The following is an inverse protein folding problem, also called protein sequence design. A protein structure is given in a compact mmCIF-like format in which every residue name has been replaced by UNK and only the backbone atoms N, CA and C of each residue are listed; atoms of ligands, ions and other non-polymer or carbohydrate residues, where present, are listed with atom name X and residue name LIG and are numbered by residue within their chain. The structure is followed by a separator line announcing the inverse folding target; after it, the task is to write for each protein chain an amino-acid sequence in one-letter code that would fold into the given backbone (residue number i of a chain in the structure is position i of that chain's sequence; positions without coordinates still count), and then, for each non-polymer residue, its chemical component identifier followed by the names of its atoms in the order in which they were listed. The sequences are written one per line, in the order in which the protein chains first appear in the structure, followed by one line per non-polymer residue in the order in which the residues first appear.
data_IF_472155614063
#
_entry.id   IF_472155614063
#
_cell.length_a   1.000
_cell.length_b   1.000
_cell.length_c   1.000
_cell.angle_alpha   90.00
_cell.angle_beta   90.00
_cell.angle_gamma   90.00
#
_symmetry.space_group_name_H-M   'P 1'
#
loop_
_entity.id
_entity.type
_entity.pdbx_description
1 polymer ?
#
# COMPACT_ATOMS: atom_id res chain seq x y z
N UNK A 1 -25.50 -17.71 6.84
CA UNK A 1 -24.24 -16.96 7.14
C UNK A 1 -23.64 -17.15 6.76
N UNK A 2 -23.33 -16.56 5.23
CA UNK A 2 -22.86 -16.17 4.23
C UNK A 2 -22.04 -15.06 3.65
N UNK A 3 -22.79 -13.64 3.94
CA UNK A 3 -22.78 -12.94 3.71
C UNK A 3 -21.75 -11.65 4.38
N UNK A 4 -20.79 -11.95 5.08
CA UNK A 4 -19.82 -11.36 5.50
C UNK A 4 -19.07 -11.31 4.43
N UNK A 5 -18.50 -12.31 3.53
CA UNK A 5 -17.49 -12.31 2.89
C UNK A 5 -17.56 -10.81 1.58
N UNK A 6 -18.81 -11.06 1.15
CA UNK A 6 -19.06 -9.76 0.08
C UNK A 6 -18.71 -8.73 0.42
N UNK A 7 -19.49 -8.71 1.88
CA UNK A 7 -19.23 -7.43 2.55
C UNK A 7 -18.07 -6.48 2.61
N UNK A 8 -17.20 -7.26 2.99
CA UNK A 8 -15.90 -7.82 3.65
C UNK A 8 -15.24 -7.23 2.23
N UNK A 9 -15.16 -7.50 1.53
CA UNK A 9 -14.54 -7.19 0.02
C UNK A 9 -14.48 -5.95 -0.65
N UNK A 10 -15.59 -5.53 -0.54
CA UNK A 10 -16.42 -4.70 -1.15
C UNK A 10 -16.00 -3.14 -0.55
N UNK A 11 -15.99 -3.57 1.23
CA UNK A 11 -15.36 -2.47 2.05
C UNK A 11 -13.82 -2.04 2.05
N UNK A 12 -13.16 -3.34 1.65
CA UNK A 12 -11.80 -3.25 1.43
C UNK A 12 -11.71 -2.46 0.23
N UNK A 13 -12.24 -2.81 -0.57
CA UNK A 13 -12.29 -1.74 -1.87
C UNK A 13 -12.78 -0.64 -2.30
N UNK A 14 -13.70 -0.49 -1.07
CA UNK A 14 -14.17 1.06 -1.15
C UNK A 14 -12.81 1.86 -0.51
N UNK A 15 -12.45 1.21 0.63
CA UNK A 15 -11.10 1.98 1.82
C UNK A 15 -10.02 1.82 0.10
N UNK A 16 -9.50 1.13 -0.09
CA UNK A 16 -8.37 1.07 -1.36
C UNK A 16 -8.59 2.24 -2.24
N UNK A 17 -10.11 2.64 -2.89
CA UNK A 17 -10.26 3.67 -3.49
C UNK A 17 -9.88 5.10 -2.92
N UNK A 18 -10.67 5.37 -1.63
CA UNK A 18 -10.70 6.18 -0.98
C UNK A 18 -8.87 7.14 -0.77
N UNK A 19 -7.83 5.91 -0.86
CA UNK A 19 -6.85 5.94 -0.91
C UNK A 19 -5.75 6.27 -1.76
N UNK A 20 -6.58 5.69 -2.90
CA UNK A 20 -6.44 6.47 -4.22
C UNK A 20 -6.53 7.75 -4.50
N UNK A 21 -7.97 8.02 -4.26
CA UNK A 21 -8.86 8.97 -4.32
C UNK A 21 -7.74 10.28 -3.43
N UNK A 22 -6.95 10.01 -2.11
CA UNK A 22 -6.49 10.79 -1.26
C UNK A 22 -4.71 10.98 -1.42
N UNK A 23 -4.48 9.95 -2.28
CA UNK A 23 -2.94 10.13 -2.87
C UNK A 23 -3.26 10.97 -4.33
N UNK A 24 -3.86 10.70 -5.21
CA UNK A 24 -4.01 11.97 -6.22
C UNK A 24 -4.43 13.22 -5.91
N UNK A 25 -5.26 13.66 -4.89
CA UNK A 25 -5.47 14.61 -4.57
C UNK A 25 -4.57 15.13 -3.99
N UNK A 26 -3.45 14.51 -3.00
CA UNK A 26 -1.96 14.59 -2.49
C UNK A 26 -1.03 15.12 -3.95
N UNK A 27 -1.37 14.30 -4.83
CA UNK A 27 -0.12 14.62 -6.51
C UNK A 27 -0.78 16.06 -6.67
N UNK A 28 -2.17 16.53 -6.82
CA UNK A 28 -2.59 17.67 -7.58
C UNK A 28 -2.28 18.59 -6.69
N UNK A 29 -2.29 18.65 -4.95
CA UNK A 29 -2.11 19.64 -4.01
C UNK A 29 -0.58 20.33 -3.63
N UNK A 30 0.07 19.03 -3.78
CA UNK A 30 1.89 19.81 -4.08
C UNK A 30 2.11 21.13 -4.16
N UNK A 31 2.56 21.99 -3.64
CA UNK A 31 3.25 22.97 -3.81
C UNK A 31 2.04 24.44 -4.09
N UNK A 32 1.00 24.18 -3.60
CA UNK A 32 -0.10 25.45 -4.10
C UNK A 32 -0.93 25.81 -2.51
N UNK A 33 -1.50 24.90 -1.63
CA UNK A 33 -1.93 25.44 0.24
C UNK A 33 -1.79 24.44 0.79
N UNK A 34 -1.75 24.46 2.19
CA UNK A 34 -1.59 23.62 2.73
C UNK A 34 -2.61 23.08 3.16
N UNK A 35 -3.92 23.69 3.48
CA UNK A 35 -5.13 23.60 3.48
C UNK A 35 -5.43 22.01 1.99
N UNK A 36 -5.16 22.19 0.88
CA UNK A 36 -5.42 21.06 0.04
C UNK A 36 -4.44 19.67 0.17
N UNK A 37 -3.17 19.68 0.83
CA UNK A 37 -2.34 18.63 1.62
C UNK A 37 -3.42 18.09 2.74
N UNK A 38 -3.92 19.01 4.21
CA UNK A 38 -4.44 18.54 5.08
C UNK A 38 -5.60 17.74 4.64
N UNK A 39 -6.71 18.00 3.93
CA UNK A 39 -7.63 17.52 2.90
C UNK A 39 -7.31 15.74 2.54
N UNK A 40 -6.32 16.25 1.80
CA UNK A 40 -5.70 14.86 0.93
C UNK A 40 -5.20 14.11 2.14
N UNK A 41 -4.55 14.57 2.89
CA UNK A 41 -4.04 13.24 4.54
C UNK A 41 -4.94 13.20 5.16
N UNK A 42 -6.07 13.59 5.29
CA UNK A 42 -7.48 13.33 5.53
C UNK A 42 -8.13 11.65 4.98
N UNK A 43 -8.18 11.74 3.65
CA UNK A 43 -8.88 11.10 3.29
C UNK A 43 -7.52 9.47 2.63
N UNK A 44 -6.49 9.89 3.15
CA UNK A 44 -5.52 8.98 3.18
C UNK A 44 -5.32 7.98 4.86
N UNK A 45 -5.33 8.58 5.92
CA UNK A 45 -5.50 8.55 6.54
C UNK A 45 -7.09 6.98 7.33
N UNK A 46 -8.24 7.80 6.41
CA UNK A 46 -9.40 7.13 6.73
C UNK A 46 -9.25 6.15 6.18
N UNK A 47 -9.03 6.05 4.37
CA UNK A 47 -8.44 4.91 3.88
C UNK A 47 -7.92 3.72 4.72
N UNK A 48 -6.54 4.40 5.10
CA UNK A 48 -5.62 3.76 5.56
C UNK A 48 -6.19 2.80 6.49
N UNK A 49 -6.63 3.55 7.92
CA UNK A 49 -7.02 2.82 9.21
C UNK A 49 -8.02 2.31 8.42
N UNK A 50 -9.18 2.35 7.89
CA UNK A 50 -10.00 1.58 7.02
C UNK A 50 -9.38 0.16 6.66
N UNK A 51 -8.26 -0.10 5.88
CA UNK A 51 -7.63 -1.26 5.53
C UNK A 51 -6.70 -1.40 6.50
N UNK A 52 -6.67 -1.23 7.83
CA UNK A 52 -5.91 -1.75 8.54
C UNK A 52 -6.98 -2.22 9.67
N UNK A 53 -8.33 -1.62 9.55
CA UNK A 53 -9.50 -2.23 10.66
C UNK A 53 -9.92 -3.69 9.99
N UNK A 54 -10.06 -3.80 8.56
CA UNK A 54 -10.61 -5.19 7.70
C UNK A 54 -9.70 -5.97 7.77
N UNK A 55 -8.36 -5.65 7.95
CA UNK A 55 -7.04 -6.64 7.79
C UNK A 55 -6.90 -7.25 9.03
N UNK A 56 -7.36 -6.64 9.84
CA UNK A 56 -7.12 -7.08 11.65
C UNK A 56 -8.46 -7.83 11.82
N UNK A 57 -9.82 -7.59 11.43
CA UNK A 57 -10.97 -8.21 11.63
C UNK A 57 -10.86 -9.73 10.53
N UNK A 58 -10.04 -9.54 9.63
CA UNK A 58 -10.29 -10.73 8.61
C UNK A 58 -9.41 -12.12 9.49
N UNK A 59 -7.95 -11.57 9.47
CA UNK A 59 -7.39 -12.06 10.65
C UNK A 59 -7.69 -12.80 11.66
N UNK A 60 -8.40 -11.97 12.57
CA UNK A 60 -8.89 -12.70 13.99
C UNK A 60 -10.00 -13.81 13.44
N UNK A 61 -10.99 -13.17 12.24
CA UNK A 61 -12.12 -14.18 11.90
C UNK A 61 -12.15 -15.43 10.87
N UNK A 62 -10.93 -15.43 10.09
CA UNK A 62 -10.64 -16.30 9.15
C UNK A 62 -8.99 -17.31 9.56
N UNK A 63 -8.47 -16.69 10.05
CA UNK A 63 -7.27 -17.55 10.86
C UNK A 63 -7.31 -18.43 11.94
N UNK A 64 -6.93 -19.62 11.56
CA UNK A 64 -7.21 -20.73 12.82
C UNK A 64 -6.04 -19.60 13.78
N UNK A 65 -6.63 -20.14 15.19
CA UNK A 65 -5.80 -19.85 16.62
C UNK A 65 -4.57 -19.69 16.35
N UNK A 66 -3.69 -20.92 16.23
CA UNK A 66 -2.44 -21.15 15.86
C UNK A 66 -1.54 -20.61 14.92
N UNK A 67 -2.32 -19.75 14.03
CA UNK A 67 -1.56 -18.99 13.13
C UNK A 67 -1.91 -17.66 12.87
N UNK A 68 -3.04 -17.03 14.13
CA UNK A 68 -3.31 -15.90 14.07
C UNK A 68 -1.97 -14.96 14.44
N UNK A 69 -0.66 -15.34 15.30
CA UNK A 69 0.20 -14.77 15.63
C UNK A 69 1.02 -14.46 14.41
N UNK A 70 0.91 -15.49 13.60
CA UNK A 70 1.92 -15.20 12.52
C UNK A 70 1.09 -14.21 11.70
N UNK A 71 -0.32 -14.22 11.42
CA UNK A 71 -0.81 -12.92 10.55
C UNK A 71 -0.83 -11.83 10.62
N UNK A 72 -1.07 -11.30 12.26
CA UNK A 72 -0.64 -10.03 12.95
C UNK A 72 0.64 -10.40 12.15
N UNK A 73 1.89 -11.29 12.85
CA UNK A 73 3.35 -10.79 12.43
C UNK A 73 3.74 -10.50 11.12
N UNK A 74 2.59 -11.04 10.12
CA UNK A 74 2.80 -10.64 8.46
C UNK A 74 2.55 -9.03 8.46
N UNK A 75 1.10 -8.85 9.08
CA UNK A 75 0.27 -7.73 8.85
C UNK A 75 1.39 -6.26 8.89
N UNK A 76 2.05 -6.49 10.38
CA UNK A 76 3.13 -5.55 11.35
C UNK A 76 4.34 -5.52 10.25
N UNK A 77 4.74 -6.49 9.72
CA UNK A 77 6.17 -6.28 8.53
C UNK A 77 5.83 -5.72 7.50
N UNK A 78 4.62 -6.42 7.22
CA UNK A 78 3.95 -4.87 5.82
C UNK A 78 4.30 -3.72 5.68
N UNK A 79 3.56 -3.18 6.79
CA UNK A 79 3.11 -2.06 7.61
C UNK A 79 4.49 -1.22 8.08
N UNK A 80 5.47 -1.97 8.63
CA UNK A 80 6.68 -1.30 9.00
C UNK A 80 7.77 -1.26 7.73
N UNK A 81 7.41 -2.58 6.62
CA UNK A 81 8.14 -2.31 5.47
C UNK A 81 7.50 -0.94 4.83
N UNK A 82 6.29 -0.15 4.47
CA UNK A 82 6.02 0.26 3.93
C UNK A 82 6.49 2.03 4.26
N UNK A 83 6.30 1.90 5.92
CA UNK A 83 6.46 3.17 6.95
C UNK A 83 8.03 3.63 6.94
N UNK A 84 8.96 2.88 6.69
CA UNK A 84 10.31 2.60 5.81
C UNK A 84 11.00 3.01 4.63
N UNK A 85 9.95 2.36 3.57
CA UNK A 85 10.76 2.87 2.54
C UNK A 85 9.92 4.24 1.68
N UNK A 86 8.64 4.08 2.62
CA UNK A 86 8.48 5.87 1.85
C UNK A 86 9.23 7.31 2.01
N UNK A 87 9.82 6.92 3.63
CA UNK A 87 10.96 7.94 3.69
C UNK A 87 12.05 7.89 3.18
N UNK A 88 12.25 6.99 3.11
CA UNK A 88 13.46 6.19 2.29
C UNK A 88 13.77 6.71 0.81
N UNK A 89 12.74 6.59 -0.10
CA UNK A 89 12.39 6.69 -1.18
C UNK A 89 12.30 8.50 -1.46
N UNK A 90 11.27 8.75 -0.19
CA UNK A 90 11.08 10.48 -0.50
C UNK A 90 12.88 10.68 -0.33
N UNK A 91 13.63 10.63 0.68
CA UNK A 91 14.54 10.86 1.11
C UNK A 91 15.84 10.58 -0.57
N UNK A 92 15.85 10.01 -0.84
CA UNK A 92 16.67 9.68 -2.13
C UNK A 92 16.13 10.72 -3.32
N UNK A 93 14.96 10.74 -3.37
CA UNK A 93 14.58 12.29 -4.62
C UNK A 93 14.97 13.32 -4.07
N UNK A 94 14.57 13.72 -2.64
CA UNK A 94 15.60 14.83 -2.09
C UNK A 94 16.77 15.47 -2.38
N UNK A 95 17.50 13.77 -1.95
CA UNK A 95 19.35 14.30 -1.96
C UNK A 95 19.85 14.03 -3.45
N UNK A 96 19.30 13.27 -4.13
CA UNK A 96 19.42 13.51 -5.73
C UNK A 96 19.64 14.53 -6.51
N UNK A 97 18.40 15.28 -6.37
CA UNK A 97 18.22 16.94 -6.92
C UNK A 97 18.66 18.37 -6.25
N UNK A 98 19.71 18.09 -4.90
CA UNK A 98 19.87 19.24 -4.28
C UNK A 98 21.06 19.59 -4.79
N UNK A 99 21.59 18.80 -5.65
CA UNK A 99 22.92 19.49 -6.39
C UNK A 99 22.61 20.33 -7.62
N UNK A 100 20.96 20.50 -8.31
CA UNK A 100 21.13 21.17 -9.34
C UNK A 100 20.16 22.28 -9.04
N UNK A 101 20.30 23.44 -8.92
CA UNK A 101 20.03 24.74 -8.30
C UNK A 101 18.73 24.98 -8.85
N UNK A 102 17.76 25.71 -7.92
CA UNK A 102 16.58 26.76 -8.33
C UNK A 102 15.28 26.33 -7.99
N UNK A 103 14.80 26.73 -7.72
CA UNK A 103 13.27 27.24 -7.06
C UNK A 103 12.11 26.92 -8.01
N UNK A 104 12.56 26.76 -8.66
CA UNK A 104 11.58 26.00 -10.39
C UNK A 104 11.19 24.50 -10.43
N UNK A 105 12.64 23.68 -10.10
CA UNK A 105 12.85 22.59 -9.27
C UNK A 105 12.08 21.62 -8.36
N UNK A 106 10.98 22.51 -7.25
CA UNK A 106 10.48 21.98 -5.77
C UNK A 106 9.10 22.00 -6.64
N UNK A 107 8.82 22.41 -7.35
CA UNK A 107 7.48 21.39 -8.01
C UNK A 107 7.66 20.06 -8.67
N UNK A 108 8.80 20.22 -9.65
CA UNK A 108 9.13 18.94 -9.89
C UNK A 108 9.47 17.30 -8.91
N UNK A 109 10.11 18.13 -8.37
CA UNK A 109 10.57 16.77 -7.12
C UNK A 109 9.67 16.53 -6.49
N UNK A 110 8.48 17.17 -5.79
CA UNK A 110 7.43 16.21 -5.04
C UNK A 110 6.54 15.19 -5.92
N UNK A 111 5.93 15.68 -7.02
CA UNK A 111 5.56 14.82 -8.15
C UNK A 111 6.62 13.76 -8.07
N UNK A 112 8.13 14.17 -8.88
CA UNK A 112 8.44 13.09 -8.66
C UNK A 112 8.71 11.70 -7.84
N UNK A 113 8.55 12.37 -6.47
CA UNK A 113 8.89 11.56 -5.31
C UNK A 113 7.50 10.95 -5.04
N UNK A 114 6.14 11.65 -4.87
CA UNK A 114 4.79 10.31 -5.22
C UNK A 114 5.01 9.26 -6.94
N UNK A 115 5.54 9.85 -7.65
CA UNK A 115 5.12 9.37 -8.73
C UNK A 115 6.65 7.77 -8.52
N UNK A 116 7.55 8.17 -7.72
CA UNK A 116 8.17 6.78 -7.69
C UNK A 116 7.61 5.72 -6.82
N UNK A 117 7.19 6.81 -5.47
CA UNK A 117 5.95 5.77 -4.17
C UNK A 117 5.33 5.25 -4.95
N UNK A 118 4.58 6.03 -6.07
CA UNK A 118 3.79 4.88 -6.33
C UNK A 118 3.97 3.84 -7.92
N UNK A 119 5.20 3.73 -8.57
CA UNK A 119 5.92 3.15 -8.90
C UNK A 119 6.25 1.81 -8.24
N UNK A 120 6.89 2.13 -6.90
CA UNK A 120 7.02 0.89 -5.59
C UNK A 120 6.09 0.28 -5.64
N UNK A 121 4.94 0.87 -5.23
CA UNK A 121 3.79 0.04 -4.38
C UNK A 121 3.17 -1.22 -5.77
N UNK A 122 3.45 -0.20 -6.75
CA UNK A 122 3.32 -1.23 -8.17
C UNK A 122 3.95 -2.38 -8.63
N UNK A 123 5.47 -2.17 -8.40
CA UNK A 123 6.77 -3.22 -8.25
C UNK A 123 6.43 -4.27 -7.42
N UNK A 124 6.24 -3.74 -5.70
CA UNK A 124 5.74 -4.42 -4.59
C UNK A 124 4.58 -5.44 -5.02
N UNK A 125 3.40 -4.94 -5.78
CA UNK A 125 2.57 -5.35 -6.15
C UNK A 125 2.63 -6.90 -7.09
N UNK A 126 3.27 -6.64 -8.06
CA UNK A 126 3.74 -7.58 -9.17
C UNK A 126 4.66 -8.56 -8.72
N UNK A 127 5.25 -8.39 -7.76
CA UNK A 127 6.75 -9.34 -6.49
C UNK A 127 5.30 -10.28 -6.11
N UNK A 128 4.65 -9.39 -5.60
CA UNK A 128 3.34 -10.44 -4.35
C UNK A 128 2.61 -10.98 -5.45
N UNK A 129 2.10 -10.72 -6.72
CA UNK A 129 1.29 -11.34 -7.86
C UNK A 129 2.31 -12.45 -8.55
N UNK A 130 3.37 -12.39 -8.65
CA UNK A 130 4.47 -13.41 -8.78
C UNK A 130 4.93 -14.31 -8.04
N UNK A 131 5.09 -13.84 -6.93
CA UNK A 131 5.64 -14.93 -5.90
C UNK A 131 4.14 -16.00 -5.87
N UNK A 132 3.30 -15.37 -5.35
CA UNK A 132 1.41 -16.57 -5.42
C UNK A 132 1.05 -17.08 -6.66
N UNK A 133 1.99 -17.11 -7.83
CA UNK A 133 1.13 -17.64 -9.09
C UNK A 133 2.58 -18.80 -9.19
N UNK A 134 3.57 -18.40 -8.68
CA UNK A 134 4.82 -19.42 -8.20
C UNK A 134 4.12 -20.18 -6.91
N UNK A 135 3.50 -20.21 -6.29
CA UNK A 135 3.12 -20.73 -5.37
C UNK A 135 1.92 -22.28 -5.55
N UNK A 136 1.12 -20.95 -6.36
CA UNK A 136 -0.10 -22.36 -7.34
C UNK A 136 0.81 -23.10 -8.36
N UNK A 137 1.96 -23.23 -9.45
CA UNK A 137 2.39 -23.75 -10.03
C UNK A 137 3.27 -25.41 -9.27
N UNK A 138 3.88 -24.51 -8.11
CA UNK A 138 4.50 -25.73 -7.49
C UNK A 138 3.37 -26.80 -6.75
N UNK A 139 2.46 -26.26 -6.35
CA UNK A 139 1.25 -27.41 -5.76
C UNK A 139 0.74 -27.80 -6.50
N UNK A 140 0.27 -27.24 -7.93
CA UNK A 140 0.20 -28.32 -9.19
C UNK A 140 1.13 -29.31 -9.37
N UNK A 141 2.37 -28.94 -9.38
CA UNK A 141 3.40 -29.89 -9.95
C UNK A 141 3.21 -30.95 -8.37
N UNK A 142 3.30 -30.49 -7.48
CA UNK A 142 3.67 -31.95 -6.25
C UNK A 142 2.33 -32.90 -6.45
N UNK A 143 1.17 -32.10 -6.88
CA UNK A 143 -0.32 -33.53 -7.01
C UNK A 143 -0.24 -34.05 -8.19
N UNK A 144 0.78 -33.81 -9.17
CA UNK A 144 1.30 -34.67 -10.60
C UNK A 144 2.14 -35.93 -10.49
N UNK A 145 2.61 -35.43 -9.34
CA UNK A 145 3.93 -36.60 -8.72
C UNK A 145 3.34 -37.91 -7.89
N UNK A 146 2.24 -37.15 -7.63
CA UNK A 146 1.46 -38.26 -6.59
C UNK A 146 0.69 -39.25 -7.34
N UNK A 147 0.28 -39.17 -8.84
CA UNK A 147 -0.91 -39.82 -9.61
C UNK A 147 0.09 -41.68 -10.07
#
# INVERSE_FOLDING_TARGET
MSDNGFTLFLFLNVSIIILFIGLFVLLLSIGHSVLYTSVAFLFIYVGFAAVQSELSNFISVRLSPNLMSEGIGMSNLFFFMGATFGPALTGIFLDEKFTISNKIITFSTYHIGIIGMGLMVLVMFFIVMLVMRRKEDKRQNNIHYHI
#
